data_IF_624078951693
#
_entry.id   IF_624078951693
#
_cell.length_a   1.000
_cell.length_b   1.000
_cell.length_c   1.000
_cell.angle_alpha   90.00
_cell.angle_beta   90.00
_cell.angle_gamma   90.00
#
_symmetry.space_group_name_H-M   'P 1'
#
loop_
_entity.id
_entity.type
_entity.pdbx_description
1 polymer ?
#
# COMPACT_ATOMS: atom_id res chain seq x y z
N UNK A 1 -10.74 1.84 3.22
CA UNK A 1 -9.93 2.95 3.79
C UNK A 1 -9.97 3.71 2.27
N UNK A 2 -9.85 4.95 2.66
CA UNK A 2 -9.11 5.47 1.14
C UNK A 2 -8.07 6.12 1.36
N UNK A 3 -7.44 6.05 0.44
CA UNK A 3 -5.87 6.53 0.52
C UNK A 3 -5.35 7.61 1.52
N UNK A 4 -5.54 8.44 1.36
CA UNK A 4 -5.18 9.27 2.77
C UNK A 4 -5.70 8.73 3.74
N UNK A 5 -6.25 8.22 4.19
CA UNK A 5 -5.83 7.47 5.81
C UNK A 5 -5.43 6.51 6.28
N UNK A 6 -4.87 5.75 4.90
CA UNK A 6 -4.05 5.01 4.81
C UNK A 6 -2.66 5.42 5.09
N UNK A 7 -2.69 6.06 4.08
CA UNK A 7 -0.97 7.06 4.09
C UNK A 7 -0.85 7.45 5.61
N UNK A 8 -1.93 8.30 6.45
CA UNK A 8 -1.85 8.57 7.56
C UNK A 8 -1.51 7.68 8.75
N UNK A 9 -2.13 6.90 8.66
CA UNK A 9 -1.98 4.86 9.21
C UNK A 9 -0.17 4.62 9.12
N UNK A 10 0.05 4.58 8.19
CA UNK A 10 1.39 4.06 7.52
C UNK A 10 2.12 4.64 8.21
N UNK A 11 2.18 6.28 8.33
CA UNK A 11 2.88 7.73 8.72
C UNK A 11 3.15 7.53 10.37
N UNK A 12 1.76 7.18 10.59
CA UNK A 12 1.37 7.22 12.02
C UNK A 12 2.53 6.38 13.22
N UNK A 13 2.41 4.82 12.26
CA UNK A 13 3.08 3.58 12.42
C UNK A 13 4.43 3.53 12.29
N UNK A 14 5.21 4.79 11.30
CA UNK A 14 6.37 4.44 11.03
C UNK A 14 6.70 3.64 9.65
N UNK A 15 5.82 2.93 9.55
CA UNK A 15 5.55 2.16 8.08
C UNK A 15 5.59 2.65 6.73
N UNK A 16 6.80 2.19 6.26
CA UNK A 16 6.66 2.35 4.33
C UNK A 16 5.44 2.28 3.91
N UNK A 17 4.89 3.43 2.71
CA UNK A 17 3.83 3.16 1.73
C UNK A 17 4.12 2.57 0.31
N UNK A 18 3.30 1.54 0.39
CA UNK A 18 3.96 1.55 -1.10
C UNK A 18 2.66 0.89 -1.90
N UNK A 19 2.41 1.66 -2.84
CA UNK A 19 1.53 1.31 -4.03
C UNK A 19 1.69 0.45 -5.39
N UNK A 20 0.95 -0.97 -4.87
CA UNK A 20 1.45 -2.16 -5.75
C UNK A 20 0.57 -2.56 -6.69
N UNK A 21 -0.49 -2.02 -6.51
CA UNK A 21 -1.78 -1.63 -8.05
C UNK A 21 -2.37 -0.43 -7.45
N UNK A 22 -2.70 0.34 -8.45
CA UNK A 22 -3.59 1.16 -9.58
C UNK A 22 -5.14 0.92 -10.27
N UNK A 23 -5.94 0.90 -9.62
CA UNK A 23 -7.20 0.92 -10.75
C UNK A 23 -6.91 -0.56 -11.97
N UNK A 24 -6.60 -1.58 -11.72
CA UNK A 24 -5.78 -3.03 -12.24
C UNK A 24 -4.81 -3.03 -12.60
N UNK A 25 -4.04 -1.78 -12.61
CA UNK A 25 -2.56 -1.79 -13.19
C UNK A 25 -1.80 -2.19 -12.49
N UNK A 26 -1.14 -3.26 -12.39
CA UNK A 26 0.01 -3.57 -11.35
C UNK A 26 1.14 -2.86 -11.81
N UNK A 27 1.96 -2.46 -10.61
CA UNK A 27 3.11 -1.86 -10.77
C UNK A 27 4.43 -2.73 -10.57
N UNK A 28 5.23 -2.85 -11.06
CA UNK A 28 7.12 -3.88 -10.80
C UNK A 28 7.61 -3.07 -9.65
N UNK A 29 7.25 -4.31 -8.74
CA UNK A 29 7.90 -4.35 -7.03
C UNK A 29 8.75 -4.90 -7.38
N UNK A 30 9.39 -4.63 -6.04
CA UNK A 30 10.85 -5.77 -5.78
C UNK A 30 9.70 -6.38 -4.52
N UNK A 31 9.97 -7.71 -4.48
CA UNK A 31 9.69 -9.26 -4.10
C UNK A 31 10.54 -9.24 -2.75
N UNK A 32 11.08 -8.25 -1.80
CA UNK A 32 11.65 -7.96 -0.61
C UNK A 32 10.90 -8.53 0.40
N UNK A 33 10.85 -9.10 1.59
CA UNK A 33 10.12 -9.19 2.61
C UNK A 33 10.73 -8.03 3.28
N UNK A 34 9.76 -6.85 3.96
CA UNK A 34 10.21 -5.94 5.09
C UNK A 34 8.97 -5.61 5.84
N UNK A 35 8.98 -5.96 7.08
CA UNK A 35 7.76 -5.76 8.28
C UNK A 35 7.51 -4.77 8.67
N UNK A 36 8.28 -3.56 8.34
CA UNK A 36 7.89 -2.22 8.38
C UNK A 36 7.80 -1.54 6.76
N UNK A 37 6.71 -2.25 6.05
CA UNK A 37 6.19 -1.36 4.68
C UNK A 37 4.97 -2.57 4.28
N UNK A 38 4.13 -1.68 4.08
CA UNK A 38 2.75 -1.90 3.48
C UNK A 38 2.51 -1.80 1.99
N UNK A 39 2.44 -3.12 1.34
CA UNK A 39 2.19 -2.60 -0.27
C UNK A 39 0.52 -2.64 -0.53
N UNK A 40 -0.14 -1.74 -0.79
CA UNK A 40 -1.31 -1.53 -1.15
C UNK A 40 -1.93 -1.61 -2.46
N UNK A 41 -3.28 -2.04 -2.93
CA UNK A 41 -4.28 -2.15 -3.72
C UNK A 41 -4.86 -1.14 -3.86
N UNK A 42 -5.10 -0.46 -4.89
CA UNK A 42 -6.36 0.90 -4.75
C UNK A 42 -6.85 0.71 -6.07
N UNK A 43 -8.27 0.93 -5.85
CA UNK A 43 -9.33 0.94 -6.95
C UNK A 43 -10.14 1.85 -6.76
N UNK A 44 -10.63 2.98 -7.62
CA UNK A 44 -11.54 4.58 -7.68
C UNK A 44 -10.69 4.93 -6.68
N UNK A 45 -10.11 5.27 -5.81
CA UNK A 45 -9.19 5.76 -4.71
C UNK A 45 -9.33 5.05 -3.58
N UNK A 46 -10.08 3.93 -2.97
CA UNK A 46 -10.13 3.07 -2.04
C UNK A 46 -9.10 1.83 -2.17
N UNK A 47 -8.88 1.46 -0.95
CA UNK A 47 -7.98 0.49 -0.97
C UNK A 47 -8.57 -1.03 -0.85
N UNK A 48 -8.71 -1.56 -1.51
CA UNK A 48 -8.97 -3.52 -2.05
C UNK A 48 -8.43 -4.00 -1.70
N UNK A 49 -7.01 -4.21 -1.41
CA UNK A 49 -5.77 -5.25 -0.89
C UNK A 49 -4.58 -4.59 -0.11
N UNK A 50 -4.13 -5.14 0.81
CA UNK A 50 -3.24 -4.80 1.80
C UNK A 50 -2.14 -5.97 2.26
N UNK A 51 -0.94 -5.62 1.39
CA UNK A 51 0.08 -6.90 1.15
C UNK A 51 1.10 -6.21 2.59
N UNK A 52 1.87 -7.43 3.52
CA UNK A 52 3.01 -6.85 4.51
C UNK A 52 3.88 -7.19 3.85
N UNK A 53 4.78 -6.32 3.21
CA UNK A 53 6.21 -6.79 2.54
C UNK A 53 6.97 -5.96 2.31
#
# INVERSE_FOLDING_TARGET
MREDAAKLCAETNGWGYRVGERDGEFFAVTKDYRIDRITVAIKNGVITDVIVG
#
